data_IF_112853028096
#
_entry.id   IF_112853028096
#
_cell.length_a   1.000
_cell.length_b   1.000
_cell.length_c   1.000
_cell.angle_alpha   90.00
_cell.angle_beta   90.00
_cell.angle_gamma   90.00
#
_symmetry.space_group_name_H-M   'P 1'
#
loop_
_entity.id
_entity.type
_entity.pdbx_description
1 polymer ?
#
# COMPACT_ATOMS: atom_id res chain seq x y z
N UNK A 1 -12.61 32.02 19.00
CA UNK A 1 -13.07 30.14 18.23
C UNK A 1 -12.09 30.67 17.03
N UNK A 2 -11.38 29.43 16.29
CA UNK A 2 -10.84 29.96 14.64
C UNK A 2 -12.16 29.57 14.18
N UNK A 3 -12.08 30.54 12.97
CA UNK A 3 -13.44 30.22 12.41
C UNK A 3 -13.08 29.22 11.29
N UNK A 4 -13.89 28.23 10.98
CA UNK A 4 -13.39 26.90 10.65
C UNK A 4 -13.94 27.18 8.80
N UNK A 5 -12.93 27.03 7.91
CA UNK A 5 -13.85 26.94 6.66
C UNK A 5 -13.96 25.61 6.01
N UNK A 6 -14.94 26.36 5.35
CA UNK A 6 -15.92 24.85 4.96
C UNK A 6 -15.26 24.99 3.39
N UNK A 7 -14.79 23.54 2.21
CA UNK A 7 -14.77 24.09 1.49
C UNK A 7 -15.99 23.26 0.69
N UNK A 8 -16.11 23.37 -1.12
CA UNK A 8 -17.01 22.73 -1.74
C UNK A 8 -16.58 22.69 -2.83
N UNK A 9 -16.85 21.79 -3.59
CA UNK A 9 -16.49 21.89 -5.26
C UNK A 9 -17.30 22.75 -6.13
N UNK A 10 -16.90 23.48 -7.06
CA UNK A 10 -17.82 24.44 -8.07
C UNK A 10 -17.88 23.49 -9.43
N UNK A 11 -18.96 23.89 -9.87
CA UNK A 11 -19.15 22.96 -11.54
C UNK A 11 -18.20 22.81 -11.95
N UNK A 12 -17.22 23.14 -12.22
CA UNK A 12 -16.10 22.97 -13.24
C UNK A 12 -14.97 22.14 -12.17
N UNK A 13 -14.82 22.10 -10.99
CA UNK A 13 -14.07 21.03 -9.95
C UNK A 13 -15.01 19.68 -9.95
N UNK A 14 -16.39 19.60 -10.49
CA UNK A 14 -17.30 18.66 -10.37
C UNK A 14 -16.86 17.50 -11.62
N UNK A 15 -16.78 18.70 -13.01
CA UNK A 15 -16.68 18.24 -14.17
C UNK A 15 -14.70 18.01 -14.12
N UNK A 16 -13.77 18.17 -13.45
CA UNK A 16 -13.02 17.89 -13.65
C UNK A 16 -12.64 16.49 -12.79
N UNK A 17 -13.58 16.45 -11.77
CA UNK A 17 -13.40 15.40 -10.93
C UNK A 17 -13.96 14.19 -11.72
N UNK A 18 -15.13 14.32 -12.72
CA UNK A 18 -15.73 13.03 -13.58
C UNK A 18 -14.63 12.19 -14.82
N UNK A 19 -14.18 13.97 -14.80
CA UNK A 19 -12.53 13.15 -16.02
C UNK A 19 -11.51 12.81 -15.43
N UNK A 20 -11.23 13.18 -14.20
CA UNK A 20 -10.34 12.27 -14.09
C UNK A 20 -10.57 10.87 -13.56
N UNK A 21 -11.50 10.17 -12.69
CA UNK A 21 -12.14 9.26 -12.52
C UNK A 21 -12.43 8.58 -13.97
N UNK A 22 -12.49 9.11 -14.54
CA UNK A 22 -12.72 8.05 -16.28
C UNK A 22 -11.54 8.10 -16.81
N UNK A 23 -10.66 9.12 -16.71
CA UNK A 23 -8.46 9.41 -17.33
C UNK A 23 -8.24 7.73 -16.10
N UNK A 24 -8.01 8.26 -14.81
CA UNK A 24 -7.33 6.73 -14.19
C UNK A 24 -8.49 5.36 -13.92
N UNK A 25 -9.35 5.66 -14.50
CA UNK A 25 -10.09 3.92 -14.65
C UNK A 25 -9.29 3.95 -15.85
N UNK A 26 -8.84 4.37 -16.78
CA UNK A 26 -8.34 3.76 -18.12
C UNK A 26 -7.27 3.29 -18.27
N UNK A 27 -6.37 3.89 -17.08
CA UNK A 27 -4.73 3.37 -17.03
C UNK A 27 -4.36 2.11 -16.81
N UNK A 28 -3.46 1.82 -17.55
CA UNK A 28 -2.87 0.36 -16.72
C UNK A 28 -2.39 1.10 -15.27
N UNK A 29 -3.01 -0.76 -14.89
CA UNK A 29 -2.31 -0.64 -13.50
C UNK A 29 -0.79 -1.24 -12.99
N UNK A 30 -0.27 -0.10 -12.62
CA UNK A 30 1.30 -0.08 -12.16
C UNK A 30 1.49 -0.39 -10.72
N UNK A 31 2.67 -1.78 -10.48
CA UNK A 31 2.80 -1.75 -9.07
C UNK A 31 4.31 -1.73 -9.34
N UNK A 32 5.08 -0.79 -8.73
CA UNK A 32 6.40 -0.47 -8.27
C UNK A 32 6.99 -1.20 -7.20
N UNK A 33 7.84 -2.00 -6.83
CA UNK A 33 8.30 -2.32 -5.42
C UNK A 33 9.62 -2.59 -5.58
N UNK A 34 10.55 -1.34 -5.37
CA UNK A 34 11.94 -0.84 -5.48
C UNK A 34 12.59 -2.03 -4.56
N UNK A 35 12.34 -2.73 -3.66
CA UNK A 35 13.03 -3.78 -3.28
C UNK A 35 13.16 -5.30 -3.98
N UNK A 36 12.40 -5.22 -4.72
CA UNK A 36 12.93 -6.14 -6.11
C UNK A 36 13.95 -5.82 -7.10
N UNK A 37 14.20 -4.62 -6.47
CA UNK A 37 15.60 -4.33 -7.48
C UNK A 37 16.96 -4.80 -6.43
N UNK A 38 16.80 -5.13 -5.20
CA UNK A 38 17.51 -5.49 -4.42
C UNK A 38 17.55 -7.52 -4.21
N UNK A 39 16.34 -7.66 -4.54
CA UNK A 39 15.74 -9.59 -4.77
C UNK A 39 16.60 -9.98 -6.05
N UNK A 40 16.66 -9.20 -7.26
CA UNK A 40 17.39 -9.84 -8.15
C UNK A 40 18.79 -9.97 -8.45
N UNK A 41 19.34 -8.97 -7.53
CA UNK A 41 20.79 -8.80 -7.16
C UNK A 41 21.67 -9.70 -5.99
N UNK A 42 20.78 -10.59 -5.07
CA UNK A 42 21.11 -10.85 -4.20
C UNK A 42 22.41 -11.71 -4.50
N UNK A 43 22.33 -12.87 -5.18
CA UNK A 43 23.34 -13.52 -5.98
C UNK A 43 24.82 -12.46 -5.93
N UNK A 44 24.73 -11.36 -6.15
CA UNK A 44 25.93 -10.54 -6.14
C UNK A 44 26.48 -10.11 -4.53
N UNK A 45 25.93 -10.69 -3.55
CA UNK A 45 26.49 -10.13 -2.37
C UNK A 45 26.92 -11.42 -1.78
N UNK A 46 28.00 -11.30 -0.43
CA UNK A 46 27.99 -12.35 0.04
C UNK A 46 26.74 -13.01 0.95
N UNK A 47 27.07 -14.28 1.04
CA UNK A 47 25.54 -15.12 2.16
C UNK A 47 24.85 -13.92 3.09
N UNK A 48 26.28 -13.33 3.82
CA UNK A 48 25.46 -13.15 4.93
C UNK A 48 25.09 -11.28 4.66
N UNK A 49 25.25 -11.01 3.81
CA UNK A 49 24.44 -9.69 3.70
C UNK A 49 23.38 -9.65 2.70
N UNK A 50 23.24 -11.01 1.83
CA UNK A 50 22.15 -11.36 1.19
C UNK A 50 21.05 -11.51 2.57
N UNK A 51 21.24 -12.39 3.67
CA UNK A 51 20.26 -12.74 4.66
C UNK A 51 19.87 -11.36 5.50
N UNK A 52 21.07 -10.55 5.72
CA UNK A 52 20.37 -9.45 6.26
C UNK A 52 19.61 -8.28 5.46
N UNK A 53 19.93 -7.91 3.95
CA UNK A 53 18.34 -7.61 3.26
C UNK A 53 17.45 -8.26 3.55
N UNK A 54 17.34 -10.08 2.94
CA UNK A 54 16.20 -10.54 3.16
C UNK A 54 15.36 -10.01 4.50
N UNK A 55 15.96 -10.22 5.49
CA UNK A 55 15.65 -9.37 7.27
C UNK A 55 15.31 -8.57 7.11
N UNK A 56 15.39 -7.36 6.65
CA UNK A 56 15.69 -5.93 6.73
C UNK A 56 14.09 -5.79 5.72
N UNK A 57 13.92 -6.44 4.45
CA UNK A 57 12.71 -6.60 4.00
C UNK A 57 11.55 -6.98 4.50
N UNK A 58 12.02 -7.96 5.31
CA UNK A 58 10.90 -8.61 5.81
C UNK A 58 10.58 -8.34 6.96
N UNK A 59 11.24 -7.27 7.89
CA UNK A 59 10.84 -6.52 9.27
C UNK A 59 10.02 -5.60 8.53
N UNK A 60 10.41 -5.01 7.32
CA UNK A 60 9.89 -3.41 6.56
C UNK A 60 8.26 -4.14 6.47
N UNK A 61 7.85 -5.34 5.77
CA UNK A 61 6.76 -5.95 5.52
C UNK A 61 5.78 -6.17 6.48
N UNK A 62 6.72 -6.76 7.32
CA UNK A 62 5.83 -6.55 8.89
C UNK A 62 5.30 -5.22 9.30
N UNK A 63 5.94 -4.35 9.24
CA UNK A 63 6.05 -3.05 9.64
C UNK A 63 4.22 -2.46 8.77
N UNK A 64 4.58 -2.59 7.59
CA UNK A 64 3.43 -1.75 6.75
C UNK A 64 2.13 -2.89 7.11
N UNK A 65 2.21 -4.40 7.23
CA UNK A 65 1.50 -4.83 7.54
C UNK A 65 0.57 -4.20 9.11
N UNK A 66 1.79 -4.23 10.34
CA UNK A 66 1.16 -4.22 10.99
C UNK A 66 -0.01 -2.72 11.16
N UNK A 67 0.79 -1.73 10.49
CA UNK A 67 0.17 -0.37 10.42
C UNK A 67 -1.52 -0.66 9.38
N UNK A 68 -1.44 -1.19 8.54
CA UNK A 68 -2.78 -1.47 7.62
C UNK A 68 -3.98 -1.84 8.57
N UNK A 69 -3.17 -3.31 9.88
CA UNK A 69 -4.00 -4.02 10.50
C UNK A 69 -4.75 -2.85 11.67
N UNK A 70 -3.95 -2.05 12.10
CA UNK A 70 -4.31 -0.55 13.14
C UNK A 70 -5.73 -0.21 12.32
N UNK A 71 -5.26 0.49 11.29
CA UNK A 71 -6.12 1.74 9.97
C UNK A 71 -7.64 0.77 10.03
N UNK A 72 -7.20 -0.51 9.66
CA UNK A 72 -8.66 -1.13 9.57
C UNK A 72 -9.26 -1.13 10.68
N UNK A 73 -8.21 -1.91 11.77
CA UNK A 73 -9.34 -1.85 12.91
C UNK A 73 -10.25 -0.66 13.90
N UNK A 74 -9.09 0.75 13.64
CA UNK A 74 -9.90 1.73 13.82
C UNK A 74 -11.03 2.39 12.57
N UNK A 75 -10.85 2.24 11.59
CA UNK A 75 -11.92 2.51 10.79
C UNK A 75 -12.99 1.58 10.44
N UNK A 76 -13.09 0.42 10.70
CA UNK A 76 -13.99 -0.98 10.29
C UNK A 76 -15.81 -0.51 11.25
N UNK A 77 -15.69 0.39 12.19
CA UNK A 77 -16.28 0.59 12.61
C UNK A 77 -17.29 1.98 12.51
N UNK A 78 -16.62 3.20 12.09
CA UNK A 78 -16.91 4.33 11.86
C UNK A 78 -17.59 4.33 11.02
N UNK A 79 -18.89 4.60 11.07
CA UNK A 79 -20.37 5.22 10.14
C UNK A 79 -19.56 6.25 9.01
N UNK A 80 -18.90 7.41 9.32
CA UNK A 80 -18.66 8.01 8.36
C UNK A 80 -17.51 7.21 7.19
N UNK A 81 -17.02 6.05 7.50
CA UNK A 81 -16.00 5.68 6.44
C UNK A 81 -16.71 4.60 5.37
N UNK A 82 -16.65 5.01 3.81
CA UNK A 82 -17.41 4.39 2.98
C UNK A 82 -16.88 2.99 2.99
N UNK A 83 -17.65 2.27 2.72
CA UNK A 83 -17.58 0.40 2.40
C UNK A 83 -16.57 0.33 1.61
N UNK A 84 -16.52 1.22 0.25
CA UNK A 84 -15.60 1.12 -0.75
C UNK A 84 -14.06 2.02 -0.22
N UNK A 85 -13.89 2.39 0.52
CA UNK A 85 -12.75 2.86 1.36
C UNK A 85 -12.07 1.52 2.15
N UNK A 86 -13.10 1.14 2.73
CA UNK A 86 -12.40 -0.26 3.85
C UNK A 86 -12.34 -1.23 2.78
N UNK A 87 -12.94 -1.84 1.60
CA UNK A 87 -12.44 -2.27 0.59
C UNK A 87 -11.04 -1.95 0.11
N UNK A 88 -10.68 -1.33 0.00
CA UNK A 88 -9.15 -0.88 -0.61
C UNK A 88 -8.58 -1.09 0.23
N UNK A 89 -8.33 -0.21 1.59
CA UNK A 89 -7.81 -0.89 2.79
C UNK A 89 -7.31 -2.47 2.99
N UNK A 90 -8.37 -3.43 2.73
CA UNK A 90 -8.61 -4.80 2.68
C UNK A 90 -7.54 -5.30 1.65
N UNK A 91 -7.51 -4.58 0.66
CA UNK A 91 -7.24 -5.19 -0.70
C UNK A 91 -5.73 -5.16 -0.35
N UNK A 92 -5.24 -3.41 0.08
CA UNK A 92 -3.70 -3.76 0.43
C UNK A 92 -2.96 -4.41 1.70
N UNK A 93 -3.65 -5.07 2.54
CA UNK A 93 -3.43 -5.79 3.04
C UNK A 93 -3.09 -7.26 3.24
N UNK A 94 -3.84 -7.52 1.73
CA UNK A 94 -3.79 -8.94 1.29
C UNK A 94 -2.76 -9.09 -0.17
N UNK A 95 -2.41 -7.91 -0.93
CA UNK A 95 -1.13 -7.38 -1.13
C UNK A 95 0.18 -7.85 -0.81
N UNK A 96 -0.08 -6.96 0.74
CA UNK A 96 1.06 -6.88 1.59
C UNK A 96 1.19 -8.17 2.47
N UNK A 97 0.67 -8.72 2.44
CA UNK A 97 0.13 -10.75 2.91
C UNK A 97 0.74 -11.69 1.66
N UNK A 98 0.34 -11.43 0.53
CA UNK A 98 1.23 -12.02 -0.67
C UNK A 98 2.50 -11.51 -0.98
N UNK A 99 3.18 -10.76 -0.88
CA UNK A 99 4.78 -10.38 -0.75
C UNK A 99 4.86 -10.41 0.16
N UNK A 100 4.17 -10.71 1.74
CA UNK A 100 5.30 -11.62 2.80
C UNK A 100 5.31 -13.26 2.56
N UNK A 101 4.26 -13.52 2.25
CA UNK A 101 4.59 -14.87 1.58
C UNK A 101 5.14 -15.35 1.02
N UNK A 102 5.45 -14.55 -0.74
CA UNK A 102 6.69 -14.99 -1.24
C UNK A 102 7.78 -14.70 -0.86
N UNK A 103 7.80 -13.68 -0.74
CA UNK A 103 9.52 -13.40 0.99
C UNK A 103 9.85 -14.68 1.37
N UNK A 104 8.80 -15.04 2.36
CA UNK A 104 8.84 -16.26 3.35
C UNK A 104 9.16 -17.71 1.87
N UNK A 105 9.00 -17.38 1.48
CA UNK A 105 9.38 -18.19 -0.04
C UNK A 105 11.04 -18.94 -0.75
N UNK A 106 10.84 -17.50 -0.50
CA UNK A 106 12.37 -17.22 -0.96
C UNK A 106 13.62 -17.79 0.63
N UNK A 107 14.05 -19.41 0.18
CA UNK A 107 14.76 -20.32 0.61
C UNK A 107 15.89 -19.67 0.86
N UNK A 108 16.43 -18.50 1.51
CA UNK A 108 17.31 -17.70 1.70
C UNK A 108 18.42 -17.70 3.13
N UNK A 109 17.21 -18.59 3.97
CA UNK A 109 17.41 -18.51 5.50
C UNK A 109 17.62 -20.44 6.06
#
# INVERSE_FOLDING_TARGET
MPEKAIYFLTEAGESEFERLMFEISSKPINIFLDFNAVIVNLDSLPYEKQRACVAEIQENINTLKAYLEENIKEKEYEPSIPATGMAVLRQQYVLAEAIQTWINSLNLV
#
